data_IF_760378914547
#
_entry.id   IF_760378914547
#
_cell.length_a   1.000
_cell.length_b   1.000
_cell.length_c   1.000
_cell.angle_alpha   90.00
_cell.angle_beta   90.00
_cell.angle_gamma   90.00
#
_symmetry.space_group_name_H-M   'P 1'
#
loop_
_entity.id
_entity.type
_entity.pdbx_description
1 polymer ?
2 non-polymer ?
3 non-polymer ?
4 non-polymer ?
5 water ?
#
# COMPACT_ATOMS: atom_id res chain seq x y z
N UNK A 6 -21.95 5.16 3.50
CA UNK A 6 -21.83 4.75 2.10
C UNK A 6 -20.37 4.46 1.76
N UNK A 7 -19.45 5.19 2.40
CA UNK A 7 -18.03 4.93 2.17
C UNK A 7 -17.63 3.54 2.65
N UNK A 8 -18.17 3.10 3.80
CA UNK A 8 -17.88 1.75 4.26
C UNK A 8 -18.24 0.75 3.18
N UNK A 9 -19.37 0.96 2.49
CA UNK A 9 -19.78 0.05 1.43
C UNK A 9 -18.87 0.16 0.20
N UNK A 10 -18.52 1.38 -0.21
CA UNK A 10 -17.55 1.52 -1.29
C UNK A 10 -16.26 0.78 -0.97
N UNK A 11 -15.77 0.89 0.27
CA UNK A 11 -14.53 0.22 0.66
C UNK A 11 -14.68 -1.29 0.63
N UNK A 12 -15.77 -1.82 1.18
CA UNK A 12 -15.94 -3.27 1.18
C UNK A 12 -16.11 -3.81 -0.23
N UNK A 13 -16.90 -3.12 -1.07
CA UNK A 13 -17.04 -3.57 -2.46
C UNK A 13 -15.68 -3.58 -3.15
N UNK A 14 -14.88 -2.54 -2.91
CA UNK A 14 -13.56 -2.49 -3.50
C UNK A 14 -12.67 -3.61 -2.97
N UNK A 15 -12.61 -3.79 -1.65
CA UNK A 15 -11.72 -4.81 -1.10
C UNK A 15 -12.11 -6.21 -1.58
N UNK A 16 -13.41 -6.46 -1.69
CA UNK A 16 -13.88 -7.77 -2.16
C UNK A 16 -13.56 -8.01 -3.62
N UNK A 17 -13.10 -6.99 -4.36
CA UNK A 17 -12.74 -7.11 -5.76
C UNK A 17 -11.25 -7.30 -5.98
N UNK A 18 -10.43 -7.18 -4.94
CA UNK A 18 -8.98 -7.28 -5.04
C UNK A 18 -8.58 -8.71 -4.69
N UNK A 19 -7.93 -9.45 -5.59
CA UNK A 19 -7.65 -10.88 -5.30
C UNK A 19 -6.90 -11.13 -3.99
N UNK A 20 -5.91 -10.32 -3.64
CA UNK A 20 -5.19 -10.53 -2.40
C UNK A 20 -6.15 -10.55 -1.20
N UNK A 21 -7.14 -9.66 -1.21
CA UNK A 21 -8.00 -9.45 -0.06
C UNK A 21 -9.30 -10.24 -0.12
N UNK A 22 -9.65 -10.80 -1.29
CA UNK A 22 -10.79 -11.71 -1.39
C UNK A 22 -10.62 -12.95 -0.54
N UNK A 23 -9.39 -13.29 -0.15
CA UNK A 23 -9.14 -14.44 0.69
C UNK A 23 -9.53 -14.20 2.14
N UNK A 24 -9.80 -12.94 2.54
CA UNK A 24 -10.04 -12.62 3.93
C UNK A 24 -11.53 -12.75 4.28
N UNK A 25 -11.83 -13.28 5.46
CA UNK A 25 -13.22 -13.29 5.94
C UNK A 25 -13.84 -11.90 5.85
N UNK A 26 -15.14 -11.85 5.55
CA UNK A 26 -15.79 -10.56 5.37
C UNK A 26 -15.85 -9.76 6.65
N UNK A 27 -15.85 -10.39 7.82
CA UNK A 27 -15.80 -9.61 9.05
C UNK A 27 -14.45 -8.90 9.20
N UNK A 28 -13.37 -9.53 8.73
CA UNK A 28 -12.08 -8.85 8.72
C UNK A 28 -12.09 -7.70 7.72
N UNK A 29 -12.69 -7.91 6.55
CA UNK A 29 -12.79 -6.81 5.60
C UNK A 29 -13.61 -5.66 6.17
N UNK A 30 -14.67 -5.98 6.91
CA UNK A 30 -15.49 -4.94 7.49
C UNK A 30 -14.69 -4.12 8.50
N UNK A 31 -13.87 -4.78 9.30
CA UNK A 31 -13.03 -4.07 10.25
C UNK A 31 -12.01 -3.20 9.55
N UNK A 32 -11.43 -3.67 8.44
CA UNK A 32 -10.52 -2.83 7.68
C UNK A 32 -11.25 -1.62 7.12
N UNK A 33 -12.47 -1.82 6.62
CA UNK A 33 -13.23 -0.72 6.09
C UNK A 33 -13.55 0.32 7.17
N UNK A 34 -13.71 -0.12 8.42
CA UNK A 34 -13.99 0.81 9.53
C UNK A 34 -12.79 1.69 9.81
N UNK A 35 -11.57 1.15 9.70
CA UNK A 35 -10.38 1.82 10.23
C UNK A 35 -9.55 2.50 9.16
N UNK A 36 -9.71 2.12 7.90
CA UNK A 36 -8.80 2.66 6.89
C UNK A 36 -9.08 4.13 6.66
N UNK A 37 -8.07 4.82 6.16
CA UNK A 37 -8.20 6.22 5.80
C UNK A 37 -7.92 6.40 4.32
N UNK A 38 -8.69 7.26 3.68
CA UNK A 38 -8.52 7.52 2.28
C UNK A 38 -7.62 8.73 2.14
N UNK A 39 -6.57 8.60 1.34
CA UNK A 39 -5.65 9.71 1.08
C UNK A 39 -5.54 9.94 -0.42
N UNK A 40 -5.38 11.20 -0.79
CA UNK A 40 -5.41 11.64 -2.17
C UNK A 40 -4.13 12.37 -2.52
N UNK A 41 -3.64 12.11 -3.73
CA UNK A 41 -2.39 12.67 -4.22
C UNK A 41 -2.59 13.18 -5.62
N UNK A 42 -1.70 14.08 -6.00
CA UNK A 42 -1.64 14.60 -7.35
C UNK A 42 -0.33 14.18 -8.02
N UNK A 43 -0.30 14.28 -9.34
CA UNK A 43 0.84 13.79 -10.11
C UNK A 43 2.15 14.39 -9.59
N UNK A 44 3.14 13.52 -9.40
CA UNK A 44 4.45 13.92 -8.97
C UNK A 44 4.65 13.95 -7.47
N UNK A 45 3.59 13.76 -6.68
CA UNK A 45 3.66 13.86 -5.24
C UNK A 45 4.27 12.58 -4.67
N UNK A 46 5.27 12.72 -3.81
CA UNK A 46 5.85 11.57 -3.11
C UNK A 46 4.85 11.06 -2.09
N UNK A 47 4.50 9.79 -2.20
CA UNK A 47 3.66 9.10 -1.22
C UNK A 47 4.51 8.48 -0.13
N UNK A 48 5.62 7.87 -0.53
CA UNK A 48 6.63 7.30 0.37
C UNK A 48 8.00 7.75 -0.13
N UNK A 49 8.87 8.09 0.81
CA UNK A 49 10.28 8.39 0.52
C UNK A 49 11.17 7.31 1.11
N UNK A 50 12.09 6.81 0.29
CA UNK A 50 13.07 5.86 0.75
C UNK A 50 13.86 6.43 1.94
N UNK A 51 14.07 5.60 2.96
CA UNK A 51 14.82 6.00 4.14
C UNK A 51 13.99 6.53 5.28
N UNK A 52 12.73 6.90 5.03
CA UNK A 52 11.83 7.28 6.10
C UNK A 52 11.47 6.06 6.94
N UNK A 53 10.94 6.32 8.13
CA UNK A 53 10.44 5.27 9.01
C UNK A 53 8.92 5.23 8.87
N UNK A 54 8.38 4.06 8.56
CA UNK A 54 6.98 3.96 8.23
C UNK A 54 6.19 3.00 9.06
N UNK A 55 4.86 3.20 9.07
CA UNK A 55 3.93 2.44 9.90
C UNK A 55 2.60 2.24 9.17
N UNK A 56 2.56 2.43 7.87
CA UNK A 56 1.32 2.36 7.12
C UNK A 56 1.46 1.54 5.85
N UNK A 57 0.36 0.87 5.50
CA UNK A 57 0.22 0.04 4.31
C UNK A 57 -0.81 0.69 3.39
N UNK A 58 -0.58 0.58 2.07
CA UNK A 58 -1.37 1.30 1.07
C UNK A 58 -1.97 0.36 0.04
N UNK A 59 -3.23 0.59 -0.30
CA UNK A 59 -3.91 -0.08 -1.38
C UNK A 59 -4.41 0.98 -2.34
N UNK A 60 -4.07 0.86 -3.62
CA UNK A 60 -4.45 1.86 -4.60
C UNK A 60 -5.90 1.61 -5.03
N UNK A 61 -6.79 2.56 -4.76
CA UNK A 61 -8.17 2.50 -5.23
C UNK A 61 -8.45 3.35 -6.44
N UNK A 62 -7.52 4.24 -6.82
CA UNK A 62 -7.67 5.05 -8.02
C UNK A 62 -6.30 5.50 -8.48
N UNK A 63 -6.00 5.35 -9.76
CA UNK A 63 -4.79 5.91 -10.34
C UNK A 63 -3.63 4.95 -10.42
N UNK A 64 -2.43 5.53 -10.60
CA UNK A 64 -1.20 4.76 -10.74
C UNK A 64 -0.05 5.49 -10.04
N UNK A 65 0.97 4.72 -9.66
CA UNK A 65 2.16 5.25 -9.00
C UNK A 65 3.41 4.65 -9.64
N UNK A 66 4.52 5.38 -9.53
CA UNK A 66 5.82 4.90 -9.92
C UNK A 66 6.64 4.58 -8.67
N UNK A 67 7.44 3.52 -8.74
CA UNK A 67 8.32 3.08 -7.65
C UNK A 67 9.77 3.20 -8.12
N UNK A 68 10.60 3.85 -7.31
CA UNK A 68 12.01 4.02 -7.63
C UNK A 68 12.85 3.74 -6.39
N UNK A 69 14.12 3.42 -6.59
CA UNK A 69 14.99 3.08 -5.47
C UNK A 69 16.44 3.43 -5.78
N UNK A 70 17.13 4.00 -4.80
CA UNK A 70 18.56 4.27 -4.88
C UNK A 70 19.32 3.10 -4.27
N UNK A 71 20.10 2.40 -5.10
CA UNK A 71 20.94 1.31 -4.64
C UNK A 71 22.32 1.84 -4.28
N UNK A 72 22.94 1.23 -3.27
CA UNK A 72 24.22 1.68 -2.75
C UNK A 72 25.25 1.97 -3.84
N UNK A 73 25.38 1.12 -4.84
CA UNK A 73 26.36 1.33 -5.89
C UNK A 73 25.85 2.24 -7.01
N UNK A 74 24.69 2.81 -6.87
CA UNK A 74 24.21 3.78 -7.85
C UNK A 74 24.20 5.16 -7.25
N UNK A 75 24.29 6.16 -8.08
CA UNK A 75 24.11 7.51 -7.62
C UNK A 75 22.65 8.00 -7.54
N UNK A 76 21.86 7.64 -8.52
CA UNK A 76 20.58 8.22 -8.69
C UNK A 76 19.59 7.08 -8.53
N UNK A 77 18.44 7.45 -8.14
CA UNK A 77 17.36 6.45 -8.00
C UNK A 77 16.96 5.84 -9.34
N UNK A 78 16.66 4.55 -9.32
CA UNK A 78 16.38 3.78 -10.53
C UNK A 78 14.91 3.40 -10.53
N UNK A 79 14.26 3.55 -11.68
CA UNK A 79 12.86 3.18 -11.80
C UNK A 79 12.71 1.67 -11.64
N UNK A 80 11.77 1.25 -10.79
CA UNK A 80 11.49 -0.16 -10.58
C UNK A 80 10.25 -0.62 -11.32
N UNK A 81 9.09 -0.02 -11.07
CA UNK A 81 7.86 -0.50 -11.68
C UNK A 81 6.74 0.52 -11.47
N UNK A 82 5.64 0.29 -12.17
CA UNK A 82 4.41 1.06 -12.02
C UNK A 82 3.31 0.16 -11.46
N UNK A 83 2.58 0.68 -10.48
CA UNK A 83 1.47 -0.03 -9.87
C UNK A 83 0.18 0.74 -10.14
N UNK A 84 -0.92 0.02 -10.17
CA UNK A 84 -2.20 0.63 -10.44
C UNK A 84 -3.30 0.16 -9.52
N UNK A 85 -4.54 0.44 -9.92
CA UNK A 85 -5.70 0.16 -9.08
C UNK A 85 -5.73 -1.31 -8.68
N UNK A 86 -5.91 -1.55 -7.38
CA UNK A 86 -5.93 -2.88 -6.83
C UNK A 86 -4.59 -3.37 -6.32
N UNK A 87 -3.50 -2.76 -6.75
CA UNK A 87 -2.18 -3.08 -6.26
C UNK A 87 -1.95 -2.40 -4.91
N UNK A 88 -0.91 -2.87 -4.21
CA UNK A 88 -0.65 -2.44 -2.85
C UNK A 88 0.86 -2.31 -2.63
N UNK A 89 1.24 -1.55 -1.61
CA UNK A 89 2.65 -1.32 -1.32
C UNK A 89 2.78 -0.80 0.11
N UNK A 90 4.02 -0.76 0.59
CA UNK A 90 4.30 -0.27 1.94
C UNK A 90 4.42 -1.35 2.98
N UNK A 91 4.46 -2.62 2.57
CA UNK A 91 4.50 -3.70 3.54
C UNK A 91 5.88 -3.93 4.14
N UNK A 92 6.96 -3.56 3.46
CA UNK A 92 8.28 -3.93 3.96
C UNK A 92 8.57 -3.24 5.30
N UNK A 93 8.21 -1.97 5.45
CA UNK A 93 8.40 -1.30 6.72
C UNK A 93 7.53 -1.87 7.84
N UNK A 94 6.57 -2.74 7.51
CA UNK A 94 5.73 -3.38 8.50
C UNK A 94 6.17 -4.82 8.78
N UNK A 95 7.29 -5.21 8.21
CA UNK A 95 7.78 -6.57 8.32
C UNK A 95 9.09 -6.89 9.07
N UNK A 96 9.31 -6.31 10.17
CA UNK A 96 10.59 -6.36 10.84
C UNK A 96 11.06 -4.94 11.15
N UNK A 97 12.07 -4.45 10.43
CA UNK A 97 12.52 -3.08 10.61
C UNK A 97 11.56 -2.13 9.90
N UNK A 98 11.38 -0.93 10.48
CA UNK A 98 10.38 0.02 10.00
C UNK A 98 10.91 1.03 8.98
N UNK A 99 11.93 0.70 8.24
CA UNK A 99 12.46 1.63 7.25
C UNK A 99 11.83 1.39 5.88
N UNK A 100 11.55 2.49 5.17
CA UNK A 100 11.05 2.44 3.81
C UNK A 100 12.21 2.16 2.86
N UNK A 101 12.03 1.22 1.95
CA UNK A 101 13.11 0.73 1.12
C UNK A 101 13.04 1.26 -0.31
N UNK A 102 12.06 2.10 -0.64
CA UNK A 102 11.91 2.64 -1.98
C UNK A 102 11.00 3.86 -1.92
N UNK A 103 11.07 4.65 -2.97
CA UNK A 103 10.15 5.78 -3.17
C UNK A 103 8.92 5.31 -3.92
N UNK A 104 7.77 5.87 -3.57
CA UNK A 104 6.53 5.66 -4.31
C UNK A 104 5.96 7.03 -4.61
N UNK A 105 5.76 7.32 -5.90
CA UNK A 105 5.39 8.65 -6.37
C UNK A 105 4.13 8.56 -7.22
N UNK A 106 3.17 9.42 -6.95
CA UNK A 106 1.95 9.45 -7.76
C UNK A 106 2.28 9.82 -9.20
N UNK A 107 1.57 9.17 -10.12
CA UNK A 107 1.76 9.36 -11.56
C UNK A 107 0.51 9.93 -12.21
N UNK A 108 -0.44 10.39 -11.39
CA UNK A 108 -1.71 10.97 -11.80
C UNK A 108 -2.51 11.20 -10.52
N UNK A 109 -3.77 11.57 -10.64
CA UNK A 109 -4.62 11.66 -9.45
C UNK A 109 -4.75 10.28 -8.83
N UNK A 110 -4.35 10.15 -7.57
CA UNK A 110 -4.29 8.85 -6.90
C UNK A 110 -5.13 8.91 -5.64
N UNK A 111 -5.86 7.83 -5.38
CA UNK A 111 -6.48 7.59 -4.08
C UNK A 111 -5.89 6.31 -3.54
N UNK A 112 -5.38 6.37 -2.31
CA UNK A 112 -4.94 5.19 -1.59
C UNK A 112 -5.81 4.98 -0.36
N UNK A 113 -6.09 3.71 -0.06
CA UNK A 113 -6.64 3.32 1.20
C UNK A 113 -5.47 2.97 2.10
N UNK A 114 -5.36 3.63 3.22
CA UNK A 114 -4.20 3.54 4.09
C UNK A 114 -4.59 2.84 5.36
N UNK A 115 -3.84 1.79 5.70
CA UNK A 115 -4.09 0.94 6.86
C UNK A 115 -2.93 1.10 7.83
N UNK A 116 -3.23 1.35 9.09
CA UNK A 116 -2.20 1.60 10.07
C UNK A 116 -1.58 0.29 10.57
N UNK A 117 -0.48 0.41 11.27
CA UNK A 117 0.23 -0.74 11.76
C UNK A 117 -0.59 -1.62 12.67
N UNK A 118 -1.34 -1.04 13.58
CA UNK A 118 -2.13 -1.87 14.48
C UNK A 118 -3.10 -2.77 13.70
N UNK A 119 -3.75 -2.23 12.67
CA UNK A 119 -4.69 -3.02 11.91
C UNK A 119 -3.95 -3.98 10.98
N UNK A 120 -2.85 -3.55 10.39
CA UNK A 120 -2.11 -4.43 9.48
C UNK A 120 -1.61 -5.67 10.20
N UNK A 121 -1.02 -5.49 11.38
CA UNK A 121 -0.37 -6.62 12.06
C UNK A 121 -1.37 -7.66 12.49
N UNK A 122 -2.62 -7.26 12.71
CA UNK A 122 -3.66 -8.20 13.11
C UNK A 122 -4.36 -8.81 11.92
N UNK A 123 -4.67 -8.01 10.91
CA UNK A 123 -5.62 -8.40 9.88
C UNK A 123 -5.02 -8.70 8.51
N UNK A 124 -3.83 -8.17 8.17
CA UNK A 124 -3.27 -8.32 6.84
C UNK A 124 -1.94 -9.07 6.84
N UNK A 125 -1.11 -8.87 7.87
CA UNK A 125 0.26 -9.34 7.80
C UNK A 125 0.42 -10.85 7.68
N UNK A 126 -0.60 -11.61 8.06
CA UNK A 126 -0.54 -13.05 7.94
C UNK A 126 -0.88 -13.60 6.57
N UNK A 127 -1.37 -12.76 5.64
CA UNK A 127 -1.66 -13.22 4.30
C UNK A 127 -0.37 -13.64 3.59
N UNK A 128 -0.39 -14.82 2.98
CA UNK A 128 0.82 -15.32 2.34
C UNK A 128 1.29 -14.40 1.21
N UNK A 129 0.36 -13.84 0.44
CA UNK A 129 0.75 -12.96 -0.67
C UNK A 129 1.52 -11.74 -0.17
N UNK A 130 1.24 -11.32 1.06
CA UNK A 130 1.92 -10.18 1.65
C UNK A 130 3.18 -10.60 2.37
N UNK A 131 3.09 -11.64 3.22
CA UNK A 131 4.25 -12.05 4.01
C UNK A 131 5.35 -12.64 3.14
N UNK A 132 5.00 -13.29 2.03
CA UNK A 132 5.97 -13.91 1.14
C UNK A 132 6.27 -13.05 -0.08
N UNK A 133 5.81 -11.80 -0.13
CA UNK A 133 6.08 -10.93 -1.27
C UNK A 133 7.59 -10.76 -1.44
N UNK A 134 8.03 -10.73 -2.69
CA UNK A 134 9.44 -10.52 -3.00
C UNK A 134 9.53 -9.85 -4.36
N UNK A 135 10.61 -9.07 -4.53
CA UNK A 135 10.78 -8.28 -5.74
C UNK A 135 12.10 -8.64 -6.42
#
# INVERSE_FOLDING_TARGET
>A
GSTGLIKHTEYMEFLKSVPTFQSLPEEILSKLADVLEETHYENGEYIIRQGARGDTFFIISKGTVNVTREDSPSEDPVFLRTLGKGDWFGEKALQGEDVRTANVIAAEAVTCLVIDRDSFKHLIGGLDDVSNKAY
#
